data_IF_961273218046
#
_entry.id   IF_961273218046
#
_cell.length_a   1.000
_cell.length_b   1.000
_cell.length_c   1.000
_cell.angle_alpha   90.00
_cell.angle_beta   90.00
_cell.angle_gamma   90.00
#
_symmetry.space_group_name_H-M   'P 1'
#
loop_
_entity.id
_entity.type
_entity.pdbx_description
1 polymer ?
#
# COMPACT_ATOMS: atom_id res chain seq x y z
N UNK A 1 -13.18 -1.75 -20.49
CA UNK A 1 -12.96 -1.46 -18.88
C UNK A 1 -11.68 -0.53 -19.19
N UNK A 2 -11.61 0.32 -18.22
CA UNK A 2 -10.56 1.27 -17.74
C UNK A 2 -10.51 0.61 -16.03
N UNK A 3 -9.17 0.17 -15.66
CA UNK A 3 -8.57 -0.07 -14.62
C UNK A 3 -7.36 0.47 -13.97
N UNK A 4 -7.62 1.19 -12.95
CA UNK A 4 -6.66 2.12 -11.95
C UNK A 4 -5.66 0.53 -11.72
N UNK A 5 -4.59 1.07 -12.02
CA UNK A 5 -3.42 0.64 -12.04
C UNK A 5 -2.44 1.31 -10.22
N UNK A 6 -2.99 0.23 -9.32
CA UNK A 6 -2.79 0.03 -7.73
C UNK A 6 -1.51 -0.73 -7.71
N UNK A 7 -0.44 -0.32 -7.10
CA UNK A 7 0.56 -1.09 -6.16
C UNK A 7 0.25 -0.89 -4.91
N UNK A 8 -0.24 -0.39 -4.40
CA UNK A 8 -1.21 -0.10 -3.06
C UNK A 8 -2.13 -1.53 -2.39
N UNK A 9 -2.52 -2.27 -3.61
CA UNK A 9 -3.47 -3.19 -3.18
C UNK A 9 -3.12 -4.38 -3.68
N UNK A 10 -3.56 -5.84 -3.53
CA UNK A 10 -3.46 -6.96 -4.17
C UNK A 10 -4.77 -7.97 -5.13
N UNK A 11 -6.23 -7.35 -4.80
CA UNK A 11 -7.24 -7.56 -5.52
C UNK A 11 -6.98 -6.83 -7.12
N UNK A 12 -7.70 -7.93 -8.09
CA UNK A 12 -7.76 -7.57 -9.03
C UNK A 12 -9.52 -7.34 -8.81
N UNK A 13 -9.95 -6.48 -8.94
CA UNK A 13 -11.65 -5.68 -8.58
C UNK A 13 -11.85 -4.67 -9.64
N UNK A 14 -13.06 -5.89 -10.19
CA UNK A 14 -14.32 -4.75 -11.11
C UNK A 14 -15.44 -4.74 -11.21
N UNK A 15 -16.24 -3.28 -11.15
CA UNK A 15 -17.46 -3.33 -11.23
C UNK A 15 -18.55 -4.23 -11.74
N UNK A 16 -18.98 -4.86 -11.09
CA UNK A 16 -20.10 -5.96 -11.65
C UNK A 16 -21.57 -5.90 -11.52
N UNK A 17 -21.79 -4.70 -11.40
CA UNK A 17 -23.54 -4.40 -11.30
C UNK A 17 -23.71 -2.71 -11.35
N UNK A 18 -24.76 -2.04 -12.05
CA UNK A 18 -25.39 -1.10 -12.16
C UNK A 18 -24.57 -0.08 -11.18
N UNK A 19 -24.09 0.62 -11.18
CA UNK A 19 -23.63 1.83 -10.26
C UNK A 19 -24.17 3.16 -10.89
N UNK A 20 -24.62 4.18 -10.20
CA UNK A 20 -24.25 5.90 -10.55
C UNK A 20 -22.80 6.23 -11.46
N UNK A 21 -22.12 6.09 -10.99
CA UNK A 21 -20.60 6.61 -10.99
C UNK A 21 -20.06 5.76 -12.29
N UNK A 22 -20.58 4.90 -12.56
CA UNK A 22 -20.13 3.33 -13.72
C UNK A 22 -21.19 3.82 -14.97
N UNK A 23 -20.07 3.91 -16.13
CA UNK A 23 -20.64 3.67 -17.40
C UNK A 23 -20.96 2.56 -17.53
N UNK A 24 -20.16 1.43 -17.71
CA UNK A 24 -19.86 0.04 -17.66
C UNK A 24 -19.37 -0.69 -16.82
N UNK A 25 -19.60 -1.81 -16.99
CA UNK A 25 -19.39 -2.95 -15.83
C UNK A 25 -18.93 -3.88 -16.71
N UNK A 26 -18.40 -4.96 -15.29
CA UNK A 26 -18.32 -6.48 -16.15
C UNK A 26 -19.44 -7.15 -15.71
N UNK A 27 -19.85 -7.69 -16.75
CA UNK A 27 -20.90 -8.65 -17.10
C UNK A 27 -21.00 -10.20 -17.22
N UNK A 28 -20.29 -10.81 -15.98
CA UNK A 28 -19.90 -12.25 -16.25
C UNK A 28 -20.64 -13.42 -16.99
N UNK A 29 -22.23 -12.72 -17.28
CA UNK A 29 -23.36 -13.51 -17.39
C UNK A 29 -22.90 -13.74 -19.57
N UNK A 30 -22.11 -12.60 -20.05
CA UNK A 30 -21.41 -12.73 -21.49
C UNK A 30 -20.10 -13.11 -21.61
N UNK A 31 -19.19 -14.00 -20.60
CA UNK A 31 -17.99 -14.41 -20.50
C UNK A 31 -18.09 -15.90 -20.69
N UNK A 32 -17.97 -16.10 -21.77
CA UNK A 32 -17.84 -17.87 -22.09
C UNK A 32 -16.65 -18.25 -20.98
N UNK A 33 -15.82 -17.70 -20.71
CA UNK A 33 -14.87 -18.24 -20.10
C UNK A 33 -14.85 -17.84 -18.71
N UNK A 34 -15.67 -17.27 -17.85
CA UNK A 34 -15.75 -17.01 -16.93
C UNK A 34 -15.68 -18.16 -15.50
N UNK A 35 -15.59 -18.55 -14.68
CA UNK A 35 -15.36 -19.64 -13.51
C UNK A 35 -15.85 -18.92 -12.35
N UNK A 36 -16.82 -19.29 -11.74
CA UNK A 36 -17.28 -19.01 -10.17
C UNK A 36 -17.11 -19.67 -9.30
N UNK A 37 -16.21 -19.10 -8.60
CA UNK A 37 -14.98 -19.61 -7.11
C UNK A 37 -15.58 -19.70 -5.81
N UNK A 38 -16.69 -19.22 -5.72
CA UNK A 38 -18.44 -19.68 -4.98
C UNK A 38 -17.92 -18.72 -3.65
N UNK A 39 -17.23 -17.97 -3.64
CA UNK A 39 -16.90 -17.21 -2.40
C UNK A 39 -16.97 -16.01 -2.76
N UNK A 40 -17.51 -15.26 -1.27
CA UNK A 40 -17.75 -13.48 -1.57
C UNK A 40 -16.44 -13.11 -0.68
N UNK A 41 -16.00 -11.98 -1.10
CA UNK A 41 -15.04 -10.82 -0.13
C UNK A 41 -15.16 -9.50 -0.17
N UNK A 42 -15.23 -8.92 1.18
CA UNK A 42 -15.38 -7.87 1.95
C UNK A 42 -14.16 -7.15 1.87
N UNK A 43 -14.12 -5.77 1.82
CA UNK A 43 -13.13 -4.79 1.68
C UNK A 43 -13.41 -3.77 2.61
N UNK A 44 -13.07 -3.51 4.03
CA UNK A 44 -12.99 -2.15 4.66
C UNK A 44 -11.97 -1.34 5.33
N UNK A 45 -11.55 -0.72 6.09
CA UNK A 45 -12.69 0.45 6.29
C UNK A 45 -12.89 1.37 5.39
N UNK A 46 -11.88 1.89 4.58
CA UNK A 46 -12.57 3.18 3.10
C UNK A 46 -12.06 2.86 1.80
N UNK A 47 -13.01 3.56 1.35
CA UNK A 47 -13.68 3.05 -0.12
C UNK A 47 -14.17 1.16 0.30
N UNK A 48 -15.39 0.83 1.06
CA UNK A 48 -15.82 -0.36 0.81
C UNK A 48 -16.51 -1.11 -0.23
N UNK A 49 -15.98 -2.06 -0.67
CA UNK A 49 -16.83 -3.02 -1.68
C UNK A 49 -16.83 -3.98 -1.45
N UNK A 50 -18.02 -4.87 -2.16
CA UNK A 50 -18.02 -6.15 -1.80
C UNK A 50 -18.38 -6.83 -2.54
N UNK A 51 -17.81 -8.05 -3.18
CA UNK A 51 -17.77 -9.14 -4.51
C UNK A 51 -18.28 -10.14 -4.40
N UNK A 52 -18.48 -10.77 -5.43
CA UNK A 52 -18.57 -12.71 -5.80
C UNK A 52 -16.84 -12.88 -6.32
N UNK A 53 -15.92 -14.23 -5.98
CA UNK A 53 -15.08 -14.02 -6.61
C UNK A 53 -15.00 -15.03 -7.45
N UNK A 54 -14.62 -14.96 -8.87
CA UNK A 54 -14.54 -15.94 -9.81
C UNK A 54 -13.15 -15.69 -10.63
N UNK A 55 -12.81 -16.51 -12.01
CA UNK A 55 -11.80 -16.31 -12.86
C UNK A 55 -12.26 -16.46 -14.13
N UNK A 56 -10.90 -15.51 -15.03
CA UNK A 56 -11.74 -15.51 -15.87
C UNK A 56 -10.63 -15.12 -16.90
N UNK A 57 -10.37 -15.13 -18.24
CA UNK A 57 -9.46 -14.67 -18.91
C UNK A 57 -9.06 -13.28 -19.02
N UNK A 58 -8.01 -12.82 -18.89
CA UNK A 58 -7.29 -11.56 -19.31
C UNK A 58 -6.64 -11.16 -20.12
N UNK A 59 -7.12 -10.28 -21.00
CA UNK A 59 -5.88 -9.81 -21.73
C UNK A 59 -5.31 -8.12 -21.72
N UNK A 60 -4.27 -7.34 -21.51
CA UNK A 60 -3.74 -6.00 -21.54
C UNK A 60 -3.58 -5.61 -23.26
N UNK A 61 -4.55 -4.84 -23.54
CA UNK A 61 -4.21 -4.75 -24.77
C UNK A 61 -3.09 -3.87 -24.57
N UNK A 62 -1.99 -3.99 -25.75
CA UNK A 62 -0.98 -2.71 -26.18
C UNK A 62 -0.31 -3.20 -25.02
N UNK A 63 -0.53 -4.44 -24.14
CA UNK A 63 0.81 -5.07 -23.01
C UNK A 63 1.54 -6.60 -23.76
N UNK A 64 2.05 -7.09 -23.20
CA UNK A 64 2.28 -8.08 -23.69
C UNK A 64 1.76 -9.05 -24.05
N UNK A 65 1.89 -9.67 -25.48
CA UNK A 65 0.86 -10.06 -26.12
C UNK A 65 0.36 -12.01 -25.62
N UNK A 66 -0.08 -11.57 -24.46
CA UNK A 66 -0.44 -12.79 -23.75
C UNK A 66 -1.92 -12.65 -23.38
N UNK A 67 -2.54 -13.99 -22.98
CA UNK A 67 -3.48 -14.18 -22.03
C UNK A 67 -3.77 -14.77 -21.01
N UNK A 68 -4.04 -14.44 -19.76
CA UNK A 68 -3.77 -15.31 -18.55
C UNK A 68 -5.46 -15.81 -17.76
N UNK A 69 -5.21 -16.64 -16.88
CA UNK A 69 -6.75 -16.65 -16.68
C UNK A 69 -6.16 -16.12 -14.87
N UNK A 70 -6.92 -14.97 -14.59
CA UNK A 70 -6.61 -14.28 -13.26
C UNK A 70 -7.78 -14.37 -12.51
N UNK A 71 -7.67 -14.17 -11.14
CA UNK A 71 -8.97 -14.22 -10.14
C UNK A 71 -9.35 -12.53 -10.39
N UNK A 72 -10.84 -12.89 -10.04
CA UNK A 72 -11.30 -11.38 -10.60
C UNK A 72 -12.58 -11.31 -9.17
N UNK A 73 -12.38 -10.36 -8.42
CA UNK A 73 -13.50 -9.88 -7.74
C UNK A 73 -14.78 -8.86 -8.26
N UNK A 74 -16.12 -9.42 -8.37
CA UNK A 74 -16.74 -8.70 -9.48
C UNK A 74 -17.58 -7.93 -8.14
N UNK A 75 -17.54 -6.89 -8.19
CA UNK A 75 -18.00 -5.57 -7.19
C UNK A 75 -18.93 -5.85 -7.58
N UNK A 76 -20.44 -6.02 -6.44
CA UNK A 76 -21.88 -5.85 -6.47
C UNK A 76 -22.44 -5.07 -5.95
N UNK A 77 -21.56 -4.76 -4.53
CA UNK A 77 -22.08 -3.44 -3.71
C UNK A 77 -20.62 -2.72 -2.95
N UNK A 78 -20.74 -1.09 -2.75
CA UNK A 78 -20.02 -0.29 -2.86
C UNK A 78 -20.11 0.40 -1.83
N UNK A 79 -19.20 1.12 -1.31
CA UNK A 79 -19.60 2.47 -0.47
C UNK A 79 -18.40 3.43 -0.42
N UNK A 80 -18.76 4.63 -1.31
CA UNK A 80 -17.37 5.61 -1.17
C UNK A 80 -16.49 5.15 -2.15
N UNK A 81 -16.95 3.84 -2.73
CA UNK A 81 -15.13 3.30 -3.54
C UNK A 81 -15.11 3.89 -4.62
N UNK A 82 -16.34 3.72 -5.91
CA UNK A 82 -16.18 4.31 -6.82
C UNK A 82 -16.27 6.01 -7.08
N UNK A 83 -15.53 6.53 -7.64
CA UNK A 83 -15.48 8.32 -7.81
C UNK A 83 -16.62 8.78 -8.81
N UNK A 84 -17.65 9.72 -8.66
CA UNK A 84 -18.31 10.31 -9.56
C UNK A 84 -17.76 11.07 -10.41
N UNK A 85 -17.42 10.93 -11.86
CA UNK A 85 -16.86 11.58 -12.90
C UNK A 85 -15.18 11.16 -13.39
N UNK A 86 -14.79 9.84 -12.38
CA UNK A 86 -13.84 9.50 -12.42
C UNK A 86 -14.07 8.25 -13.98
N UNK A 87 -13.24 7.94 -14.59
CA UNK A 87 -13.20 6.65 -15.92
C UNK A 87 -12.71 5.95 -16.24
N UNK A 88 -12.97 5.20 -14.47
CA UNK A 88 -12.51 3.29 -13.97
C UNK A 88 -13.57 3.03 -13.53
N UNK A 89 -13.43 1.52 -13.66
CA UNK A 89 -14.87 0.38 -13.42
C UNK A 89 -14.07 -0.27 -12.46
N UNK A 90 -12.79 -0.28 -12.13
CA UNK A 90 -11.97 -1.67 -11.60
C UNK A 90 -10.63 -0.96 -11.04
N UNK A 91 -9.94 -1.96 -10.23
CA UNK A 91 -8.93 -2.06 -10.00
C UNK A 91 -8.15 -2.96 -9.72
N UNK A 92 -6.70 -2.94 -10.78
CA UNK A 92 -5.73 -3.62 -10.58
C UNK A 92 -4.64 -3.70 -9.21
N UNK A 93 -4.91 -4.36 -8.41
CA UNK A 93 -3.85 -4.57 -7.68
C UNK A 93 -2.58 -5.33 -7.69
N UNK A 94 -1.36 -4.81 -7.69
CA UNK A 94 -0.13 -4.88 -7.96
C UNK A 94 0.93 -5.48 -7.18
N UNK A 95 0.26 -5.37 -5.73
CA UNK A 95 1.00 -5.87 -4.72
C UNK A 95 1.39 -7.02 -4.14
N UNK A 96 1.73 -7.32 -3.11
CA UNK A 96 1.81 -9.18 -2.64
C UNK A 96 0.64 -10.04 -2.51
N UNK A 97 0.53 -10.93 -2.26
CA UNK A 97 -0.35 -11.79 -2.02
C UNK A 97 -1.11 -11.52 -0.44
N UNK A 98 0.06 -11.76 0.21
CA UNK A 98 0.24 -11.14 2.01
C UNK A 98 -1.14 -10.42 2.18
N UNK A 99 -1.58 -9.21 1.40
CA UNK A 99 -2.24 -8.02 1.69
C UNK A 99 -3.92 -8.73 0.53
N UNK A 100 -3.78 -9.24 0.16
CA UNK A 100 -5.00 -10.15 -0.68
C UNK A 100 -6.36 -10.23 -0.19
N UNK A 101 -7.44 -10.09 -0.55
CA UNK A 101 -8.75 -10.04 0.27
C UNK A 101 -9.36 -11.45 -0.76
N UNK A 102 -10.00 -12.65 -0.08
CA UNK A 102 -10.08 -12.24 1.73
C UNK A 102 -8.61 -13.08 2.28
N UNK A 103 -8.01 -13.39 1.81
CA UNK A 103 -6.17 -14.20 2.29
C UNK A 103 -5.58 -14.52 1.10
N UNK A 104 -4.27 -14.63 1.30
CA UNK A 104 -2.82 -14.68 0.41
C UNK A 104 -3.06 -15.82 0.05
N UNK A 105 -4.57 -16.96 -0.12
CA UNK A 105 -4.64 -18.04 -0.68
C UNK A 105 -5.07 -17.29 -2.32
N UNK A 106 -5.46 -16.26 -2.35
CA UNK A 106 -5.93 -15.19 -3.74
C UNK A 106 -4.96 -15.14 -4.40
N UNK A 107 -4.20 -15.56 -5.17
CA UNK A 107 -3.26 -14.95 -6.34
C UNK A 107 -3.53 -13.90 -6.39
N UNK A 108 -2.70 -13.06 -6.48
CA UNK A 108 -2.79 -11.68 -7.00
C UNK A 108 -2.45 -11.73 -8.80
N UNK A 109 -2.61 -10.88 -9.63
CA UNK A 109 -2.93 -10.64 -11.26
C UNK A 109 -1.73 -11.23 -11.64
N UNK A 110 -0.48 -10.24 -11.39
CA UNK A 110 1.17 -10.14 -11.64
C UNK A 110 1.62 -11.82 -10.98
N UNK A 111 1.25 -12.12 -9.90
CA UNK A 111 1.35 -13.20 -9.45
C UNK A 111 1.29 -15.03 -10.91
N UNK A 112 -0.10 -14.23 -10.91
CA UNK A 112 -0.78 -15.32 -12.02
C UNK A 112 -0.17 -14.93 -13.89
N UNK A 113 0.62 -14.14 -13.94
CA UNK A 113 0.83 -13.34 -15.22
C UNK A 113 2.19 -13.74 -15.22
N UNK A 114 3.12 -14.13 -14.42
CA UNK A 114 4.34 -14.69 -14.66
C UNK A 114 4.21 -15.81 -14.14
N UNK A 115 3.56 -16.94 -13.39
CA UNK A 115 3.56 -18.24 -13.34
C UNK A 115 2.61 -18.71 -14.76
N UNK A 116 2.07 -18.04 -15.36
CA UNK A 116 1.33 -18.43 -16.64
C UNK A 116 2.30 -18.29 -17.86
N UNK A 117 2.88 -17.34 -18.07
CA UNK A 117 3.47 -16.94 -19.13
C UNK A 117 5.37 -16.91 -18.80
N UNK A 118 6.27 -16.34 -20.09
CA UNK A 118 7.45 -15.93 -20.48
C UNK A 118 7.81 -14.57 -19.44
N UNK A 119 6.57 -13.48 -19.13
CA UNK A 119 6.91 -12.61 -18.94
C UNK A 119 7.68 -12.17 -17.44
N UNK A 120 8.47 -11.57 -17.61
CA UNK A 120 9.71 -11.36 -16.32
C UNK A 120 9.25 -10.59 -15.48
N UNK A 121 9.66 -11.23 -13.89
CA UNK A 121 8.84 -10.86 -12.70
C UNK A 121 9.43 -9.30 -12.67
N UNK A 122 8.68 -8.46 -13.25
CA UNK A 122 9.38 -6.95 -13.06
C UNK A 122 8.19 -6.30 -13.81
N UNK A 123 8.04 -4.73 -13.34
CA UNK A 123 7.18 -4.16 -14.00
C UNK A 123 7.55 -2.77 -13.75
N UNK A 124 7.37 -1.99 -14.08
CA UNK A 124 7.95 -0.26 -14.33
C UNK A 124 6.77 0.41 -14.94
N UNK A 125 7.02 1.59 -13.96
CA UNK A 125 5.46 3.16 -14.20
C UNK A 125 5.96 3.90 -14.49
N UNK A 126 5.47 4.85 -15.67
CA UNK A 126 5.82 5.92 -15.82
C UNK A 126 4.72 6.79 -15.74
N UNK A 127 4.17 7.74 -14.48
CA UNK A 127 3.12 8.60 -14.69
C UNK A 127 3.44 9.92 -14.54
N UNK A 128 2.78 10.54 -15.74
CA UNK A 128 2.98 11.81 -16.11
C UNK A 128 1.92 12.71 -16.10
N UNK A 129 2.11 14.09 -15.30
CA UNK A 129 1.46 14.69 -14.90
C UNK A 129 1.30 15.64 -16.24
N UNK A 130 -0.45 15.96 -16.31
CA UNK A 130 -0.99 16.65 -17.55
C UNK A 130 -0.98 18.38 -17.91
N UNK A 131 0.09 18.88 -16.53
CA UNK A 131 -0.14 20.32 -16.22
C UNK A 131 -1.44 20.63 -15.75
N UNK A 132 -1.69 22.27 -16.70
CA UNK A 132 -2.67 23.10 -16.62
C UNK A 132 -3.67 22.19 -18.08
N UNK A 133 -4.73 21.96 -18.01
CA UNK A 133 -6.04 21.41 -19.19
C UNK A 133 -5.53 21.63 -20.62
N UNK A 134 -4.89 20.30 -20.95
CA UNK A 134 -4.82 19.96 -22.29
C UNK A 134 -6.25 21.22 -23.01
N UNK A 135 -5.92 21.29 -24.40
CA UNK A 135 -7.36 21.35 -24.92
C UNK A 135 -7.94 19.80 -25.31
N UNK A 136 -9.36 19.62 -25.60
CA UNK A 136 -9.44 18.47 -26.10
C UNK A 136 -8.97 18.03 -27.34
N UNK A 137 -7.96 18.27 -28.18
CA UNK A 137 -7.40 17.62 -29.01
C UNK A 137 -6.37 17.05 -28.79
N UNK A 138 -5.35 17.35 -27.61
CA UNK A 138 -4.64 17.03 -26.50
C UNK A 138 -4.60 16.02 -26.17
N UNK A 139 -5.59 16.05 -24.88
CA UNK A 139 -6.30 15.06 -24.28
C UNK A 139 -6.46 13.71 -24.87
N UNK A 140 -7.20 13.85 -25.60
CA UNK A 140 -7.31 13.11 -26.54
C UNK A 140 -6.58 11.96 -27.52
N UNK A 141 -5.33 12.65 -28.05
CA UNK A 141 -3.89 12.59 -28.17
C UNK A 141 -2.54 12.18 -27.11
N UNK A 142 -2.97 12.07 -25.98
CA UNK A 142 -1.70 12.21 -25.12
C UNK A 142 -2.17 11.27 -24.20
N UNK A 143 -1.50 9.97 -23.49
CA UNK A 143 -1.39 9.30 -22.89
C UNK A 143 -1.20 10.02 -21.64
N UNK A 144 -1.34 9.39 -20.07
CA UNK A 144 -1.19 10.28 -18.77
C UNK A 144 0.01 9.52 -18.33
N UNK A 145 0.54 8.47 -19.09
CA UNK A 145 1.82 7.71 -18.47
C UNK A 145 1.87 6.44 -19.31
N UNK A 146 2.57 5.55 -18.52
CA UNK A 146 3.11 3.88 -19.13
C UNK A 146 3.12 3.43 -18.14
N UNK A 147 2.96 1.64 -18.39
CA UNK A 147 2.97 0.51 -17.86
C UNK A 147 4.04 -0.47 -19.04
N UNK A 148 5.44 -0.55 -17.96
CA UNK A 148 5.67 -1.57 -18.75
C UNK A 148 5.84 -2.75 -18.19
N UNK A 149 5.24 -3.87 -19.12
CA UNK A 149 5.05 -5.03 -18.16
C UNK A 149 6.09 -6.63 -18.37
N UNK A 150 6.99 -7.19 -17.71
CA UNK A 150 8.23 -7.80 -18.16
C UNK A 150 9.33 -6.96 -18.31
N UNK A 151 9.66 -5.47 -17.96
CA UNK A 151 10.52 -4.99 -18.32
C UNK A 151 11.00 -3.51 -18.09
N UNK A 152 11.74 -2.75 -18.50
CA UNK A 152 12.32 -1.49 -18.42
C UNK A 152 12.54 -0.81 -19.76
N UNK A 153 11.81 0.29 -20.32
CA UNK A 153 12.09 1.11 -21.48
C UNK A 153 12.83 2.09 -20.98
N UNK A 154 14.04 1.93 -22.23
CA UNK A 154 14.99 2.97 -22.04
C UNK A 154 14.47 4.77 -22.06
N UNK A 155 14.05 4.67 -23.08
CA UNK A 155 13.15 5.86 -23.69
C UNK A 155 11.82 6.43 -22.63
N UNK A 156 11.81 6.11 -21.81
CA UNK A 156 11.24 6.86 -20.04
C UNK A 156 11.62 7.24 -19.35
N UNK A 157 13.18 7.15 -19.74
CA UNK A 157 14.03 8.40 -18.32
C UNK A 157 15.49 8.93 -18.95
N UNK A 158 16.09 9.59 -17.72
CA UNK A 158 17.08 9.66 -18.10
C UNK A 158 17.91 9.65 -17.35
N UNK A 159 19.36 9.53 -17.80
CA UNK A 159 20.26 9.03 -16.05
C UNK A 159 20.39 7.71 -15.94
N UNK A 160 20.80 7.54 -15.41
CA UNK A 160 20.99 5.91 -14.38
C UNK A 160 19.58 5.84 -13.28
N UNK A 161 19.18 4.46 -13.09
CA UNK A 161 18.16 3.92 -12.34
C UNK A 161 18.71 3.43 -11.05
N UNK A 162 18.46 4.25 -10.04
CA UNK A 162 19.28 3.86 -8.65
C UNK A 162 18.13 2.67 -8.05
N UNK A 163 18.60 2.01 -7.77
CA UNK A 163 18.03 0.99 -6.93
C UNK A 163 17.62 0.86 -5.24
N UNK A 164 16.71 0.80 -4.36
CA UNK A 164 16.62 0.35 -3.34
C UNK A 164 16.02 -1.07 -2.92
N UNK A 165 16.70 -1.73 -2.24
CA UNK A 165 15.97 -3.36 -1.76
C UNK A 165 14.82 -2.97 -1.21
N UNK A 166 13.79 -3.68 -1.39
CA UNK A 166 12.95 -3.58 -0.24
C UNK A 166 13.17 -4.20 1.02
N UNK A 167 12.62 -3.67 1.67
CA UNK A 167 13.42 -3.38 2.73
C UNK A 167 12.75 -5.43 3.08
N UNK A 168 13.15 -6.48 2.87
CA UNK A 168 12.91 -7.53 3.04
C UNK A 168 12.65 -7.50 4.28
N UNK A 169 11.67 -6.99 4.50
CA UNK A 169 11.41 -7.57 5.48
C UNK A 169 11.03 -8.77 5.71
N UNK A 170 10.24 -9.73 6.56
CA UNK A 170 10.36 -10.94 6.30
C UNK A 170 9.07 -11.24 5.20
N UNK A 171 8.03 -10.58 5.10
CA UNK A 171 6.87 -10.79 4.03
C UNK A 171 7.07 -9.85 3.23
N UNK A 172 6.96 -9.69 2.07
CA UNK A 172 6.83 -9.00 0.93
C UNK A 172 4.91 -8.47 0.95
N UNK A 173 4.57 -7.27 1.41
CA UNK A 173 3.35 -7.29 1.61
C UNK A 173 3.30 -6.17 0.65
N UNK A 174 3.73 -5.11 0.70
CA UNK A 174 4.11 -3.86 -0.15
C UNK A 174 5.70 -3.54 -1.03
N UNK A 175 5.43 -2.52 -1.96
CA UNK A 175 6.76 -1.93 -2.24
C UNK A 175 6.93 -1.27 -1.42
N UNK A 176 7.53 -1.73 -0.15
CA UNK A 176 8.21 -0.86 1.06
C UNK A 176 9.59 -0.21 1.11
N UNK A 177 9.78 0.71 1.56
CA UNK A 177 10.97 1.65 0.98
C UNK A 177 11.38 2.23 2.40
N UNK A 178 12.63 2.65 2.46
CA UNK A 178 12.88 3.66 3.56
C UNK A 178 13.64 4.81 3.77
N UNK A 179 12.97 5.88 4.34
CA UNK A 179 13.63 6.84 4.22
C UNK A 179 14.35 7.55 5.15
N UNK A 180 15.54 8.27 5.02
CA UNK A 180 16.39 8.18 6.01
C UNK A 180 16.35 9.75 6.20
N UNK A 181 15.97 10.70 5.25
CA UNK A 181 16.13 12.61 5.67
C UNK A 181 15.38 12.81 4.55
N UNK A 182 14.42 14.31 5.26
CA UNK A 182 13.63 14.92 4.17
C UNK A 182 13.73 16.30 4.48
N UNK A 183 13.66 16.82 3.76
CA UNK A 183 14.21 18.23 3.70
C UNK A 183 13.11 19.07 2.40
N UNK A 184 12.82 20.28 3.11
CA UNK A 184 11.82 21.33 2.53
C UNK A 184 12.63 22.17 2.40
N UNK A 185 12.89 22.76 1.27
CA UNK A 185 13.19 23.88 0.60
C UNK A 185 15.15 23.59 0.95
N UNK A 186 15.73 22.61 0.75
CA UNK A 186 17.00 22.26 1.30
C UNK A 186 17.07 22.42 3.06
N UNK A 187 16.35 22.48 3.58
CA UNK A 187 16.67 22.40 4.89
C UNK A 187 16.14 21.17 5.55
N UNK A 188 16.70 20.05 5.85
CA UNK A 188 16.69 18.94 7.03
C UNK A 188 15.27 19.34 7.70
N UNK A 189 14.20 18.35 8.42
CA UNK A 189 12.87 18.41 8.99
C UNK A 189 13.90 18.13 10.38
N UNK A 190 15.46 17.26 10.56
CA UNK A 190 15.93 17.11 11.90
C UNK A 190 15.45 16.52 12.58
N UNK A 191 14.22 15.18 12.24
CA UNK A 191 13.41 14.62 12.84
C UNK A 191 14.39 13.09 13.08
N UNK A 192 14.01 12.20 14.52
CA UNK A 192 14.96 10.71 13.91
C UNK A 192 14.26 10.66 12.58
N UNK A 193 14.94 9.77 12.25
CA UNK A 193 14.24 8.97 10.99
C UNK A 193 13.87 7.85 10.59
N UNK A 194 13.50 7.08 11.85
CA UNK A 194 12.52 6.08 12.21
C UNK A 194 10.99 6.92 12.52
N UNK A 195 10.89 7.93 12.58
CA UNK A 195 9.73 8.72 12.58
C UNK A 195 8.65 8.80 10.84
N UNK A 196 9.96 9.43 10.13
CA UNK A 196 9.58 9.04 8.74
C UNK A 196 8.85 7.77 7.83
N UNK A 197 9.57 6.57 9.00
CA UNK A 197 8.99 5.31 8.50
C UNK A 197 8.44 4.78 9.51
N UNK A 198 7.37 5.47 10.07
CA UNK A 198 6.37 5.13 11.31
C UNK A 198 5.06 4.69 10.44
N UNK A 199 4.48 3.52 11.02
CA UNK A 199 5.25 2.53 11.27
C UNK A 199 5.89 1.37 9.70
N UNK A 200 5.57 2.32 8.34
CA UNK A 200 6.23 1.65 7.17
C UNK A 200 6.27 2.84 6.00
N UNK A 201 7.17 2.71 5.24
CA UNK A 201 7.00 3.81 3.74
C UNK A 201 6.84 3.03 2.70
N UNK A 202 5.71 3.18 1.94
CA UNK A 202 5.14 2.34 0.52
C UNK A 202 5.36 2.85 -0.37
N UNK A 203 5.89 2.77 -1.70
CA UNK A 203 5.14 3.15 -3.06
C UNK A 203 3.98 2.91 -3.51
N UNK A 204 2.78 3.50 -3.69
CA UNK A 204 1.40 3.77 -3.99
C UNK A 204 0.77 4.09 -4.93
N UNK A 205 0.42 3.82 -6.19
CA UNK A 205 0.16 4.43 -7.61
C UNK A 205 -1.38 4.98 -7.15
N UNK A 206 -1.94 4.07 -6.43
CA UNK A 206 -3.46 3.98 -6.30
C UNK A 206 -3.74 4.96 -5.10
N UNK A 207 -2.70 5.63 -4.48
CA UNK A 207 -3.18 7.39 -3.68
C UNK A 207 -2.35 8.29 -4.28
N UNK A 208 -2.83 9.50 -4.44
CA UNK A 208 -2.80 10.95 -4.83
C UNK A 208 -1.65 11.41 -4.65
N UNK A 209 -1.50 11.61 -3.08
CA UNK A 209 -0.88 12.77 -1.97
C UNK A 209 0.45 11.75 -1.87
N UNK A 210 0.98 12.61 -1.16
CA UNK A 210 2.06 12.03 -0.40
C UNK A 210 1.84 12.37 1.14
N UNK A 211 1.65 11.07 1.45
CA UNK A 211 0.87 11.28 3.32
C UNK A 211 1.71 10.70 4.17
N UNK A 212 1.91 11.34 5.36
CA UNK A 212 3.25 11.30 6.12
C UNK A 212 2.49 11.15 7.39
N UNK A 213 3.02 10.33 8.44
CA UNK A 213 2.82 10.14 9.71
C UNK A 213 2.55 11.44 10.14
N UNK A 214 1.73 11.43 11.19
CA UNK A 214 1.05 12.84 12.08
C UNK A 214 2.59 13.87 12.43
N UNK A 215 3.24 13.46 13.45
CA UNK A 215 4.28 14.07 13.66
C UNK A 215 5.64 14.41 12.38
N UNK A 216 5.55 14.10 11.50
CA UNK A 216 6.00 14.39 10.47
C UNK A 216 5.27 15.16 9.60
N UNK A 217 3.93 15.05 9.43
CA UNK A 217 3.02 16.02 8.15
C UNK A 217 3.05 17.40 9.01
N UNK A 218 2.46 17.31 11.09
CA UNK A 218 3.41 18.97 11.56
C UNK A 218 4.21 19.48 11.23
N UNK A 219 5.88 18.61 11.63
CA UNK A 219 6.91 19.49 11.13
C UNK A 219 7.51 19.76 9.31
N UNK A 220 6.74 19.22 8.32
CA UNK A 220 6.64 19.13 7.07
C UNK A 220 6.04 20.69 6.74
N UNK A 221 4.38 20.43 7.39
CA UNK A 221 3.39 21.95 7.64
C UNK A 221 4.40 23.61 7.78
N UNK A 222 4.84 23.38 9.05
CA UNK A 222 5.32 24.09 9.81
C UNK A 222 6.73 24.62 8.77
N UNK A 223 7.28 23.71 8.55
CA UNK A 223 8.58 24.21 7.66
C UNK A 223 8.31 24.78 6.41
N UNK A 224 7.04 24.32 5.69
CA UNK A 224 6.58 25.06 4.39
C UNK A 224 6.10 26.04 4.44
N UNK A 225 5.58 26.36 5.56
CA UNK A 225 5.16 27.84 6.19
C UNK A 225 5.59 28.92 6.55
N UNK A 226 7.39 28.88 7.16
CA UNK A 226 8.25 29.17 7.44
C UNK A 226 9.06 29.57 6.17
N UNK A 227 9.43 28.42 5.06
CA UNK A 227 9.91 28.93 3.76
C UNK A 227 9.17 30.04 3.38
N UNK A 228 7.74 30.28 3.17
CA UNK A 228 6.68 31.13 2.34
C UNK A 228 6.50 31.70 2.90
N UNK A 229 6.42 32.19 4.29
CA UNK A 229 6.53 33.82 4.94
C UNK A 229 7.59 34.69 4.44
N UNK A 230 8.69 34.04 4.38
CA UNK A 230 10.05 35.03 3.83
C UNK A 230 9.81 35.68 2.99
N UNK A 231 9.32 35.27 1.93
CA UNK A 231 9.02 36.03 0.47
C UNK A 231 7.95 37.01 0.64
N UNK A 232 7.53 38.01 1.68
CA UNK A 232 6.87 38.99 1.92
C UNK A 232 5.90 39.88 0.85
N UNK A 233 4.67 40.26 1.27
CA UNK A 233 3.58 40.84 0.18
C UNK A 233 3.41 39.97 -0.18
N UNK A 234 2.73 38.95 -0.04
CA UNK A 234 1.15 38.25 -0.20
C UNK A 234 0.05 38.19 0.54
N UNK A 235 -1.57 38.89 -0.15
CA UNK A 235 -2.14 38.63 1.26
C UNK A 235 -2.47 37.16 1.54
N UNK A 236 -1.97 36.17 0.75
CA UNK A 236 -2.58 34.91 0.82
C UNK A 236 -1.11 33.94 1.26
N UNK A 237 -0.57 33.64 2.27
CA UNK A 237 0.63 33.02 2.54
C UNK A 237 0.72 31.82 1.90
N UNK A 238 -0.25 31.14 1.04
CA UNK A 238 -0.07 30.07 0.32
C UNK A 238 0.35 30.11 -1.61
N UNK A 239 0.29 31.51 -1.84
CA UNK A 239 -0.21 31.94 -3.73
C UNK A 239 1.31 31.71 -4.09
N UNK A 240 2.58 31.74 -3.43
CA UNK A 240 3.93 31.24 -4.10
C UNK A 240 4.87 30.47 -3.36
N UNK A 241 4.77 29.09 -3.51
CA UNK A 241 5.91 28.31 -2.57
C UNK A 241 6.92 28.22 -3.58
N UNK A 242 7.78 28.56 -3.58
CA UNK A 242 9.23 28.24 -4.01
C UNK A 242 10.22 27.10 -2.99
N UNK A 243 8.83 26.09 -2.40
CA UNK A 243 9.73 25.58 -1.46
C UNK A 243 9.64 23.77 -2.51
N UNK A 244 11.03 23.95 -2.53
CA UNK A 244 11.10 22.21 -2.89
C UNK A 244 11.09 21.52 -1.50
N UNK A 245 10.77 20.04 -1.83
CA UNK A 245 10.57 19.51 -0.90
C UNK A 245 11.90 18.21 -1.03
N UNK A 246 12.77 17.61 -0.72
CA UNK A 246 13.46 16.90 -0.77
C UNK A 246 13.41 15.40 0.01
N UNK A 247 13.37 14.29 -0.51
CA UNK A 247 12.77 13.26 0.00
C UNK A 247 14.48 12.43 -0.39
N UNK A 248 15.38 12.19 1.30
CA UNK A 248 16.43 11.31 0.96
C UNK A 248 17.06 10.14 1.90
N UNK A 249 17.19 8.89 1.01
CA UNK A 249 17.95 7.85 1.48
C UNK A 249 17.30 6.40 1.56
N UNK A 250 18.03 5.46 1.09
CA UNK A 250 17.47 4.39 1.07
C UNK A 250 18.10 2.99 1.57
N UNK A 251 18.19 2.25 2.07
CA UNK A 251 18.82 1.17 2.39
C UNK A 251 18.96 -0.07 1.79
N UNK A 252 20.34 -0.18 1.57
CA UNK A 252 20.70 -2.23 0.59
C UNK A 252 21.11 -2.72 1.47
N UNK A 253 20.46 -3.90 2.06
CA UNK A 253 20.31 -4.99 2.77
C UNK A 253 21.74 -5.50 2.49
N UNK A 254 22.51 -5.86 3.15
CA UNK A 254 23.99 -6.73 3.14
C UNK A 254 25.12 -6.54 3.69
N UNK A 255 25.62 -7.57 4.06
CA UNK A 255 26.93 -7.63 4.46
C UNK A 255 27.77 -7.40 4.59
N UNK A 256 28.93 -6.52 4.81
CA UNK A 256 30.30 -6.01 4.68
C UNK A 256 30.20 -4.37 3.87
N UNK A 257 31.02 -3.85 4.77
CA UNK A 257 31.67 -2.57 4.64
C UNK A 257 31.94 -1.83 3.11
N UNK A 258 30.54 -1.31 2.65
CA UNK A 258 30.05 -0.56 1.68
C UNK A 258 29.58 0.75 1.54
N UNK A 259 29.71 1.60 1.35
CA UNK A 259 29.24 3.08 1.84
C UNK A 259 28.26 2.42 0.77
N UNK A 260 26.51 3.16 1.21
CA UNK A 260 25.25 2.91 1.15
C UNK A 260 24.82 4.27 0.51
N UNK A 261 24.29 4.50 -0.85
CA UNK A 261 23.57 5.40 -1.56
C UNK A 261 22.33 5.90 -0.82
N UNK A 262 22.58 7.17 -0.31
CA UNK A 262 21.35 7.68 -0.25
C UNK A 262 20.52 8.67 -1.38
N UNK A 263 19.75 8.71 -1.48
CA UNK A 263 19.11 9.39 -2.56
C UNK A 263 18.50 10.45 -2.42
N UNK A 264 18.81 11.81 -3.25
CA UNK A 264 17.53 12.65 -3.02
C UNK A 264 16.58 12.52 -4.17
N UNK A 265 15.37 12.66 -3.92
CA UNK A 265 13.79 12.71 -4.63
C UNK A 265 13.50 14.29 -4.14
N UNK A 266 13.66 15.37 -5.22
CA UNK A 266 13.28 16.16 -4.84
C UNK A 266 12.33 16.70 -5.31
N UNK A 267 11.12 16.95 -4.54
CA UNK A 267 9.53 17.05 -4.61
C UNK A 267 9.27 18.32 -4.99
N UNK A 268 8.80 19.11 -6.11
CA UNK A 268 8.21 20.21 -6.38
C UNK A 268 6.33 20.10 -6.79
N UNK A 269 5.85 18.61 -6.28
CA UNK A 269 4.70 18.88 -7.29
C UNK A 269 3.87 18.49 -6.15
N UNK A 270 4.20 19.39 -4.73
CA UNK A 270 2.87 19.33 -3.25
C UNK A 270 2.38 20.44 -3.51
N UNK A 271 1.81 21.06 -4.43
CA UNK A 271 0.76 21.66 -5.20
C UNK A 271 0.16 21.15 -6.22
N UNK A 272 -1.20 20.52 -6.29
CA UNK A 272 -1.93 20.33 -7.77
C UNK A 272 -2.72 21.05 -8.10
N UNK A 273 -3.18 21.33 -9.54
CA UNK A 273 -3.91 22.71 -9.76
C UNK A 273 -5.21 22.00 -9.98
N UNK A 274 -6.48 22.77 -9.59
CA UNK A 274 -8.15 22.44 -9.93
C UNK A 274 -8.73 22.89 -10.50
N UNK A 275 -9.38 22.79 -11.33
CA UNK A 275 -9.74 23.19 -12.17
C UNK A 275 -11.17 23.62 -12.28
N UNK A 276 -11.80 23.39 -11.48
CA UNK A 276 -13.37 23.19 -11.23
C UNK A 276 -13.73 24.55 -10.37
N UNK A 277 -13.11 25.77 -10.49
CA UNK A 277 -13.19 26.69 -9.88
C UNK A 277 -13.74 27.99 -11.08
N UNK A 278 -14.70 27.43 -11.33
CA UNK A 278 -14.93 28.25 -12.73
C UNK A 278 -14.98 29.41 -12.80
N UNK A 279 -15.21 30.90 -11.86
CA UNK A 279 -15.29 31.73 -12.02
C UNK A 279 -14.44 32.83 -11.18
N UNK A 280 -13.20 32.48 -11.15
CA UNK A 280 -12.10 33.06 -10.72
C UNK A 280 -11.19 33.32 -11.45
N UNK A 281 -10.47 34.30 -12.22
CA UNK A 281 -9.54 34.62 -12.89
C UNK A 281 -8.06 34.26 -11.78
N UNK A 282 -8.16 33.47 -10.61
CA UNK A 282 -6.92 32.97 -10.26
C UNK A 282 -6.80 31.40 -10.02
N UNK A 283 -5.70 31.04 -10.29
CA UNK A 283 -5.66 29.74 -10.01
C UNK A 283 -5.36 29.17 -9.28
N UNK A 284 -6.30 28.33 -8.88
CA UNK A 284 -6.68 27.53 -7.17
C UNK A 284 -5.71 26.31 -7.13
N UNK A 285 -5.20 25.69 -6.10
CA UNK A 285 -4.48 24.47 -6.15
C UNK A 285 -4.61 23.56 -5.15
N UNK A 286 -4.78 22.58 -4.98
CA UNK A 286 -4.75 21.52 -3.74
C UNK A 286 -3.18 21.03 -3.21
N UNK A 287 -2.99 21.08 -1.89
CA UNK A 287 -2.34 20.80 -1.17
C UNK A 287 -1.87 19.17 -0.78
N UNK A 288 -1.31 19.07 -1.89
CA UNK A 288 -0.85 17.28 -2.10
C UNK A 288 -0.34 16.40 -0.99
N UNK A 289 -0.04 17.06 -0.03
CA UNK A 289 0.79 16.36 1.00
C UNK A 289 -0.46 16.41 2.23
N UNK A 290 -1.03 15.03 3.23
CA UNK A 290 -1.92 14.69 3.75
C UNK A 290 -1.32 13.89 5.06
N UNK A 291 -2.23 13.81 6.08
CA UNK A 291 -1.56 13.42 7.30
C UNK A 291 -2.05 11.63 7.20
N UNK A 292 -0.97 10.86 7.81
CA UNK A 292 -1.82 9.51 7.62
C UNK A 292 -1.66 8.68 9.17
N UNK A 293 -2.52 7.36 9.02
CA UNK A 293 -2.06 6.95 10.49
C UNK A 293 -1.81 5.11 10.34
N UNK A 294 -1.37 5.47 8.71
CA UNK A 294 -0.97 3.96 8.24
C UNK A 294 0.75 4.07 7.60
N UNK A 295 1.16 4.96 7.87
CA UNK A 295 2.30 5.23 7.59
C UNK A 295 2.41 5.65 6.47
N UNK A 296 4.10 6.10 6.16
CA UNK A 296 3.90 6.58 5.10
C UNK A 296 3.63 6.58 3.34
N UNK A 297 2.83 7.32 2.75
CA UNK A 297 2.69 6.55 1.07
C UNK A 297 3.05 7.44 0.58
N UNK A 298 4.03 7.16 -0.52
CA UNK A 298 4.42 7.57 -1.69
C UNK A 298 3.39 7.59 -2.91
N UNK A 299 2.42 8.73 -3.04
CA UNK A 299 1.61 8.68 -3.78
C UNK A 299 1.90 9.21 -5.40
N UNK A 300 1.11 8.89 -6.04
CA UNK A 300 1.32 9.29 -7.82
C UNK A 300 2.29 11.05 -7.54
N UNK A 301 1.66 12.00 -7.00
CA UNK A 301 2.63 13.34 -6.46
C UNK A 301 4.12 13.20 -6.40
N UNK A 302 4.75 12.38 -5.86
CA UNK A 302 6.09 11.42 -5.95
C UNK A 302 5.97 11.11 -7.54
N UNK A 303 5.71 10.32 -7.76
CA UNK A 303 5.81 9.32 -8.87
C UNK A 303 5.92 9.95 -10.21
N UNK A 304 5.19 10.88 -10.47
CA UNK A 304 5.12 11.45 -11.41
C UNK A 304 6.42 12.64 -11.75
N UNK A 305 7.59 12.57 -11.04
CA UNK A 305 9.00 12.90 -11.39
C UNK A 305 9.72 11.90 -11.82
N UNK A 306 9.23 10.28 -11.96
CA UNK A 306 10.22 9.73 -12.04
C UNK A 306 9.92 8.32 -12.89
N UNK A 307 10.57 7.78 -13.39
CA UNK A 307 10.24 6.31 -13.69
C UNK A 307 10.69 5.63 -12.61
N UNK A 308 9.69 4.64 -12.32
CA UNK A 308 9.55 3.59 -11.15
C UNK A 308 9.78 2.49 -11.42
N UNK A 309 10.83 1.43 -11.00
CA UNK A 309 10.98 0.16 -11.50
C UNK A 309 10.94 -0.77 -10.11
N UNK A 310 9.42 -1.33 -10.36
CA UNK A 310 8.88 -2.85 -9.36
C UNK A 310 10.06 -4.13 -9.78
N UNK A 311 11.20 -4.43 -9.71
CA UNK A 311 12.05 -5.21 -9.41
C UNK A 311 11.74 -6.64 -8.84
N UNK A 312 10.59 -7.18 -8.65
CA UNK A 312 10.13 -8.17 -7.99
C UNK A 312 10.79 -9.77 -7.62
N UNK A 313 11.78 -9.78 -9.05
CA UNK A 313 12.67 -10.86 -9.12
C UNK A 313 14.01 -10.39 -7.89
N UNK A 314 14.50 -9.25 -8.04
CA UNK A 314 15.38 -8.99 -7.34
C UNK A 314 15.22 -8.23 -5.89
N UNK A 315 13.89 -7.97 -5.56
CA UNK A 315 13.15 -7.84 -4.48
C UNK A 315 14.05 -6.35 -4.40
N UNK A 316 13.68 -5.10 -5.34
CA UNK A 316 14.28 -3.47 -5.25
C UNK A 316 13.31 -3.01 -6.22
N UNK A 317 13.52 -1.36 -5.93
CA UNK A 317 12.51 -0.38 -6.25
C UNK A 317 13.69 0.42 -6.65
N UNK A 318 13.26 0.70 -8.43
CA UNK A 318 14.67 1.49 -8.76
C UNK A 318 13.55 2.67 -9.23
N UNK A 319 14.25 3.77 -9.33
CA UNK A 319 13.87 5.20 -9.25
C UNK A 319 14.94 6.15 -10.27
N UNK A 320 14.61 6.16 -11.13
CA UNK A 320 15.45 7.45 -12.41
C UNK A 320 14.27 8.90 -12.96
N UNK A 321 14.85 9.61 -13.14
CA UNK A 321 14.37 10.96 -13.77
C UNK A 321 13.08 10.49 -14.87
N UNK A 322 12.41 10.66 -14.74
CA UNK A 322 11.19 10.46 -15.52
C UNK A 322 11.60 11.29 -16.76
N UNK A 323 11.67 11.19 -18.58
CA UNK A 323 11.57 11.83 -19.19
C UNK A 323 9.92 12.35 -19.68
N UNK A 324 9.34 12.28 -19.22
CA UNK A 324 7.84 13.23 -19.32
C UNK A 324 7.86 13.92 -18.32
N UNK A 325 8.81 14.51 -16.81
CA UNK A 325 8.79 15.34 -15.90
C UNK A 325 8.56 16.44 -16.65
N UNK A 326 7.63 17.70 -15.98
CA UNK A 326 7.81 19.05 -16.22
C UNK A 326 8.42 19.79 -15.56
N UNK A 327 8.86 20.23 -16.93
CA UNK A 327 10.48 21.09 -16.90
C UNK A 327 9.92 22.31 -16.33
N UNK A 328 9.76 23.01 -15.50
CA UNK A 328 9.70 24.45 -15.27
C UNK A 328 11.38 25.09 -14.80
N UNK A 329 11.73 25.90 -15.44
CA UNK A 329 12.91 26.49 -15.15
C UNK A 329 13.30 26.59 -13.66
N UNK A 330 12.77 26.27 -12.52
CA UNK A 330 12.35 26.47 -11.06
C UNK A 330 12.45 24.71 -10.78
N UNK A 331 12.28 23.63 -11.47
CA UNK A 331 11.87 22.60 -11.14
C UNK A 331 12.28 21.37 -11.87
N UNK A 332 13.29 21.06 -11.17
CA UNK A 332 13.91 20.05 -11.70
C UNK A 332 13.75 19.12 -10.86
N UNK A 333 13.22 17.46 -11.03
CA UNK A 333 13.53 15.97 -10.76
C UNK A 333 14.71 16.17 -10.55
N UNK A 334 15.13 15.53 -9.67
CA UNK A 334 16.64 14.81 -9.76
C UNK A 334 16.87 13.64 -8.85
N UNK A 335 17.29 12.77 -9.33
CA UNK A 335 17.68 11.26 -8.83
C UNK A 335 19.29 11.76 -8.77
N UNK A 336 20.31 11.72 -7.29
CA UNK A 336 20.85 11.82 -7.34
C UNK A 336 21.97 10.79 -6.38
N UNK A 337 23.23 10.49 -6.21
CA UNK A 337 23.70 9.22 -5.73
C UNK A 337 24.32 8.81 -6.18
N UNK A 338 25.73 8.02 -5.85
CA UNK A 338 25.29 7.45 -4.55
C UNK A 338 25.85 8.30 -3.41
N UNK A 339 25.51 8.37 -1.81
CA UNK A 339 26.25 9.43 -0.98
C UNK A 339 26.34 8.41 0.22
N UNK A 340 28.12 9.15 0.33
CA UNK A 340 28.64 8.16 1.50
C UNK A 340 28.29 8.70 2.86
N UNK A 341 26.96 7.83 3.87
CA UNK A 341 27.06 8.22 5.21
C UNK A 341 27.69 6.96 6.29
N UNK A 342 28.50 7.98 6.91
CA UNK A 342 29.67 7.15 7.51
C UNK A 342 28.52 6.43 9.16
N UNK A 343 27.57 7.23 9.36
CA UNK A 343 26.52 6.75 10.43
C UNK A 343 25.09 6.62 9.89
N UNK A 344 24.95 5.07 9.31
CA UNK A 344 23.79 4.61 9.10
C UNK A 344 22.71 4.43 10.35
N UNK A 345 21.99 4.95 10.98
CA UNK A 345 21.11 4.61 11.72
C UNK A 345 19.87 3.42 11.17
N UNK A 346 19.44 2.64 11.68
CA UNK A 346 18.58 1.86 11.09
C UNK A 346 17.20 2.90 11.57
N UNK A 347 17.06 3.40 10.04
CA UNK A 347 15.85 3.85 10.21
C UNK A 347 14.47 3.26 10.17
N UNK A 348 14.34 1.86 10.19
CA UNK A 348 13.31 1.12 9.81
C UNK A 348 12.66 0.84 11.49
N UNK A 349 11.32 1.17 11.05
CA UNK A 349 10.31 0.53 12.12
C UNK A 349 9.97 -0.72 12.66
N UNK A 350 11.10 -1.45 13.05
CA UNK A 350 11.19 -2.65 13.92
C UNK A 350 9.73 -2.78 14.98
N UNK A 351 8.53 -3.20 14.70
CA UNK A 351 7.95 -3.70 15.81
C UNK A 351 8.69 -4.88 16.52
N UNK A 352 8.89 -4.84 17.50
CA UNK A 352 9.47 -6.10 18.58
C UNK A 352 8.09 -7.60 17.65
N UNK A 353 8.55 -7.85 17.00
CA UNK A 353 8.17 -9.23 16.91
C UNK A 353 8.06 -10.04 18.16
N UNK A 354 7.48 -10.25 18.87
CA UNK A 354 7.04 -11.30 20.01
C UNK A 354 6.96 -12.51 19.44
N UNK A 355 8.29 -12.98 18.66
CA UNK A 355 8.35 -14.50 17.93
C UNK A 355 7.19 -15.45 18.66
N UNK A 356 6.70 -16.07 17.73
CA UNK A 356 5.39 -17.01 18.16
C UNK A 356 5.84 -18.30 18.59
N UNK A 357 7.38 -18.84 18.70
CA UNK A 357 7.54 -19.65 19.56
C UNK A 357 7.63 -18.78 21.22
N UNK A 358 7.94 -17.68 21.23
CA UNK A 358 7.90 -17.08 22.66
C UNK A 358 6.20 -17.03 23.40
N UNK A 359 5.40 -16.08 22.04
CA UNK A 359 4.19 -16.09 22.46
C UNK A 359 3.23 -17.94 22.79
N UNK A 360 4.06 -18.71 21.93
CA UNK A 360 3.41 -20.39 22.25
C UNK A 360 4.26 -20.69 23.83
N UNK A 361 5.20 -20.17 23.94
CA UNK A 361 6.06 -20.42 24.96
C UNK A 361 5.11 -20.36 26.25
N UNK A 362 4.73 -18.61 26.37
CA UNK A 362 3.82 -18.56 27.15
C UNK A 362 2.17 -18.93 26.89
N UNK A 363 2.03 -19.34 26.11
CA UNK A 363 0.85 -19.95 26.33
C UNK A 363 0.84 -21.63 27.04
N UNK A 364 1.44 -22.03 26.79
CA UNK A 364 1.64 -23.41 27.34
C UNK A 364 2.45 -23.22 28.71
N UNK A 365 3.01 -22.85 29.15
CA UNK A 365 3.36 -21.97 30.67
C UNK A 365 1.82 -21.93 31.59
N UNK A 366 0.89 -20.68 30.72
CA UNK A 366 -0.13 -20.86 31.39
C UNK A 366 -1.14 -21.64 31.21
N UNK A 367 -1.39 -22.02 30.37
CA UNK A 367 -2.34 -23.21 30.08
C UNK A 367 -1.68 -24.31 31.61
N UNK A 368 -0.71 -24.53 31.89
CA UNK A 368 0.25 -25.89 33.02
C UNK A 368 -0.22 -25.06 34.09
N UNK A 369 -0.06 -23.76 34.44
CA UNK A 369 -0.50 -22.71 35.42
C UNK A 369 -1.90 -23.05 35.46
N UNK A 370 -2.75 -23.16 34.70
CA UNK A 370 -4.09 -23.36 35.04
C UNK A 370 -4.49 -24.95 35.06
N UNK A 371 -3.90 -25.79 34.73
CA UNK A 371 -3.85 -27.02 35.02
C UNK A 371 -3.63 -27.41 36.77
N UNK A 372 -2.80 -26.89 36.76
CA UNK A 372 -2.12 -26.57 38.65
C UNK A 372 -3.02 -26.61 39.43
N UNK A 373 -3.82 -25.53 38.90
CA UNK A 373 -4.86 -24.57 39.87
C UNK A 373 -5.96 -25.43 39.49
N UNK A 374 -6.12 -26.12 38.31
CA UNK A 374 -7.79 -26.59 38.15
C UNK A 374 -8.03 -27.99 38.38
N UNK A 375 -6.85 -28.86 38.33
CA UNK A 375 -6.63 -30.40 38.97
C UNK A 375 -7.01 -30.88 40.50
N UNK A 376 -6.78 -30.01 41.32
CA UNK A 376 -6.85 -30.10 42.48
C UNK A 376 -8.92 -29.56 42.89
N UNK A 377 -8.73 -28.84 42.39
CA UNK A 377 -10.68 -28.59 42.43
C UNK A 377 -11.29 -29.61 41.81
N UNK A 378 -10.81 -30.28 40.82
CA UNK A 378 -11.99 -31.08 39.63
C UNK A 378 -11.82 -32.38 40.56
N UNK A 379 -10.89 -32.99 41.19
CA UNK A 379 -10.01 -33.88 41.90
C UNK A 379 -11.56 -33.88 43.29
N UNK A 380 -11.56 -32.92 43.77
CA UNK A 380 -12.37 -32.37 45.25
C UNK A 380 -13.74 -33.00 44.48
N UNK A 381 -13.92 -32.60 43.38
CA UNK A 381 -15.87 -32.24 43.07
C UNK A 381 -15.90 -33.32 42.72
N UNK A 382 -14.91 -34.31 42.14
CA UNK A 382 -14.84 -35.58 41.41
C UNK A 382 -14.89 -36.06 42.69
N UNK A 383 -14.16 -36.21 44.31
CA UNK A 383 -14.15 -37.28 45.25
C UNK A 383 -15.51 -36.36 46.17
N UNK A 384 -16.01 -35.77 45.76
CA UNK A 384 -17.51 -34.74 46.83
C UNK A 384 -18.80 -35.73 45.73
N UNK A 385 -18.82 -35.91 44.64
CA UNK A 385 -19.78 -36.08 44.00
C UNK A 385 -19.39 -38.13 43.88
N UNK A 386 -18.32 -38.82 44.15
CA UNK A 386 -18.69 -39.98 44.81
C UNK A 386 -18.53 -40.24 46.25
N UNK A 387 -18.61 -39.64 47.29
CA UNK A 387 -19.25 -39.44 48.37
C UNK A 387 -20.52 -39.37 48.25
N UNK A 388 -21.23 -38.88 47.82
CA UNK A 388 -22.54 -38.48 47.53
C UNK A 388 -23.10 -40.05 47.10
N UNK A 389 -22.36 -40.69 46.27
CA UNK A 389 -23.17 -41.70 45.46
C UNK A 389 -22.75 -42.28 46.57
N UNK A 390 -21.84 -43.28 47.23
CA UNK A 390 -21.97 -43.93 48.34
C UNK A 390 -22.81 -43.74 49.49
N UNK A 391 -22.84 -42.53 49.46
CA UNK A 391 -23.63 -42.20 50.76
C UNK A 391 -25.21 -43.12 50.06
N UNK A 392 -25.69 -42.55 49.42
CA UNK A 392 -26.74 -42.73 48.82
C UNK A 392 -27.19 -44.33 48.66
N UNK A 393 -26.31 -44.47 48.22
CA UNK A 393 -26.02 -46.64 48.62
C UNK A 393 -26.52 -46.99 49.51
N UNK A 394 -25.93 -46.15 50.24
CA UNK A 394 -25.95 -46.78 51.92
C UNK A 394 -27.54 -46.36 52.45
N UNK A 395 -27.70 -45.34 52.80
CA UNK A 395 -28.81 -44.92 52.64
C UNK A 395 -30.01 -45.70 52.07
N UNK A 396 -29.87 -46.15 50.56
CA UNK A 396 -31.26 -47.21 50.31
C UNK A 396 -30.80 -48.44 50.72
N UNK A 397 -29.71 -49.00 50.92
CA UNK A 397 -29.51 -50.09 51.91
C UNK A 397 -29.98 -50.26 52.78
N UNK A 398 -30.50 -49.63 53.86
CA UNK A 398 -30.94 -48.85 55.26
C UNK A 398 -32.33 -49.32 55.18
N UNK A 399 -32.95 -48.65 54.48
CA UNK A 399 -34.11 -48.39 54.57
C UNK A 399 -35.11 -49.67 53.86
N UNK A 400 -34.09 -50.89 52.89
CA UNK A 400 -34.29 -52.11 52.55
C UNK A 400 -34.51 -53.12 54.10
N UNK A 401 -33.04 -52.67 54.89
CA UNK A 401 -33.59 -53.82 56.03
C UNK A 401 -34.51 -53.00 57.13
N UNK A 402 -35.16 -51.99 57.22
CA UNK A 402 -36.17 -51.78 57.75
C UNK A 402 -37.07 -51.89 57.65
N UNK A 403 -37.51 -53.19 56.15
CA UNK A 403 -38.98 -53.71 56.06
C UNK A 403 -38.97 -54.59 56.37
N UNK A 404 -38.34 -55.61 56.84
CA UNK A 404 -37.98 -56.89 56.78
C UNK A 404 -37.95 -57.10 58.64
N UNK A 405 -38.83 -56.13 59.57
CA UNK A 405 -38.84 -56.40 60.84
C UNK A 405 -40.33 -56.52 60.87
#
# INVERSE_FOLDING_TARGET
LNILVDTGSSNFAVGAAPHPFLRRYYQRQLSSTYRDLRKGVYVYPQGKWEGELGTDLVTIPHGPNVTVRANIAAITESDKFFINGSNWEGILGLAYAEIARPDDSLEPFFDSLVKQTRVPNIFSLQLCGVGFSPNETEALASVGGSMIIGGIDRSLYMGDIWYTXXXXXRKEWYYEVIIVKLEVNGQDLNMDCKEYNYDKSIVDSGTTNLRLPKKVFEAAVKSIKTASSVSGTCPFPWARPQASAGLVGWRQGGTAARPRPXWRLFLQQYLRPVEDVATSQDDCYKFAISQSSTGTVMGAVIMEGFYVVFDRARKRIGFAVSACHVHDEFRTAAVEGPYLHSNMEDCGYNIPQTDESTLMTIAYVMAAICALFMLPLCLMVFQWRCFRCLRRDHDDFADDISLLK
#
